data_IF_029482177884
#
_entry.id   IF_029482177884
#
_cell.length_a   1.000
_cell.length_b   1.000
_cell.length_c   1.000
_cell.angle_alpha   90.00
_cell.angle_beta   90.00
_cell.angle_gamma   90.00
#
_symmetry.space_group_name_H-M   'P 1'
#
loop_
_entity.id
_entity.type
_entity.pdbx_description
1 polymer ?
#
# COMPACT_ATOMS: atom_id res chain seq x y z
N UNK A 1 -4.86 -8.09 24.69
CA UNK A 1 -4.28 -8.17 23.06
C UNK A 1 -2.81 -7.50 23.78
N UNK A 2 -2.20 -7.43 25.01
CA UNK A 2 -1.43 -6.74 25.64
C UNK A 2 -0.44 -7.57 26.11
N UNK A 3 0.10 -8.49 25.71
CA UNK A 3 0.45 -10.16 26.56
C UNK A 3 1.89 -10.41 25.42
N UNK A 4 1.77 -10.10 24.31
CA UNK A 4 2.57 -10.59 23.50
C UNK A 4 4.24 -10.08 23.28
N UNK A 5 3.91 -8.71 23.91
CA UNK A 5 5.08 -7.89 23.27
C UNK A 5 6.38 -7.67 23.96
N UNK A 6 6.03 -8.41 25.26
CA UNK A 6 6.60 -8.08 26.64
C UNK A 6 8.35 -9.13 26.93
N UNK A 7 8.36 -10.31 26.14
CA UNK A 7 9.41 -11.43 26.60
C UNK A 7 10.54 -11.37 25.89
N UNK A 8 10.20 -10.82 24.58
CA UNK A 8 11.44 -10.90 23.62
C UNK A 8 12.38 -9.89 23.91
N UNK A 9 12.03 -8.51 24.44
CA UNK A 9 12.39 -7.56 24.60
C UNK A 9 12.98 -7.10 25.83
N UNK A 10 12.82 -7.91 26.89
CA UNK A 10 13.19 -8.22 28.27
C UNK A 10 14.73 -8.98 28.29
N UNK A 11 14.66 -9.66 27.51
CA UNK A 11 16.03 -10.46 27.38
C UNK A 11 17.09 -10.44 27.42
N UNK A 12 17.14 -8.92 25.93
CA UNK A 12 18.72 -8.33 26.10
C UNK A 12 18.93 -7.34 27.37
N UNK A 13 17.61 -6.79 27.94
CA UNK A 13 17.98 -5.88 29.06
C UNK A 13 17.82 -6.12 30.40
N UNK A 14 17.62 -7.71 30.73
CA UNK A 14 18.07 -8.29 31.62
C UNK A 14 19.34 -9.02 31.78
N UNK A 15 19.56 -9.42 30.30
CA UNK A 15 20.73 -10.09 30.32
C UNK A 15 22.25 -8.66 30.54
N UNK A 16 22.27 -7.49 30.27
CA UNK A 16 22.74 -6.42 30.03
C UNK A 16 22.87 -6.22 32.13
N UNK A 17 21.37 -5.91 32.68
CA UNK A 17 21.38 -5.52 34.03
C UNK A 17 22.20 -6.37 34.74
N UNK A 18 21.98 -7.87 34.51
CA UNK A 18 22.90 -8.97 35.51
C UNK A 18 24.24 -8.67 35.19
N UNK A 19 24.69 -8.41 33.56
CA UNK A 19 25.99 -8.36 33.98
C UNK A 19 26.59 -7.20 34.13
N UNK A 20 25.83 -6.09 34.64
CA UNK A 20 25.99 -4.39 35.40
C UNK A 20 25.91 -5.14 37.01
N UNK A 21 25.10 -5.95 36.85
CA UNK A 21 25.01 -6.13 38.56
C UNK A 21 25.74 -7.19 38.89
N UNK A 22 26.67 -8.17 38.15
CA UNK A 22 27.58 -9.19 38.67
C UNK A 22 29.01 -8.53 38.87
N UNK A 23 29.01 -7.41 37.54
CA UNK A 23 30.81 -6.91 37.60
C UNK A 23 30.09 -5.58 39.14
N UNK A 24 29.19 -5.51 39.34
CA UNK A 24 29.30 -4.70 40.76
C UNK A 24 29.11 -5.12 42.06
N UNK A 25 28.98 -6.40 41.87
CA UNK A 25 29.17 -7.69 42.88
C UNK A 25 30.59 -7.84 43.11
N UNK A 26 31.24 -8.32 41.93
CA UNK A 26 32.69 -8.94 41.99
C UNK A 26 33.42 -7.48 42.57
N UNK A 27 33.18 -6.34 41.98
CA UNK A 27 34.54 -5.16 42.33
C UNK A 27 33.80 -4.90 43.79
N UNK A 28 32.58 -5.46 44.33
CA UNK A 28 32.33 -5.07 45.99
C UNK A 28 32.99 -5.89 46.59
N UNK A 29 33.06 -7.34 46.09
CA UNK A 29 33.35 -8.20 46.37
C UNK A 29 35.07 -8.36 46.96
N UNK A 30 36.01 -7.57 45.63
CA UNK A 30 37.12 -7.13 46.05
C UNK A 30 37.43 -6.38 47.09
N UNK A 31 36.68 -5.48 46.83
CA UNK A 31 37.02 -4.45 47.83
C UNK A 31 36.89 -4.82 49.00
N UNK A 32 35.66 -5.94 49.61
CA UNK A 32 35.61 -6.68 50.83
C UNK A 32 36.61 -7.41 51.38
N UNK A 33 37.17 -8.35 50.00
CA UNK A 33 38.57 -8.93 49.87
C UNK A 33 39.37 -8.39 50.40
N UNK A 34 39.80 -7.16 49.79
CA UNK A 34 40.58 -6.12 49.97
C UNK A 34 41.14 -5.94 51.47
N UNK A 35 39.66 -5.08 52.04
CA UNK A 35 39.34 -4.81 53.09
C UNK A 35 39.32 -5.84 54.16
N UNK A 36 39.42 -7.11 54.54
CA UNK A 36 39.45 -8.17 55.29
C UNK A 36 40.87 -8.95 54.65
N UNK A 37 41.45 -8.67 53.79
CA UNK A 37 42.45 -9.08 54.17
C UNK A 37 44.12 -8.38 54.64
N UNK A 38 44.90 -8.79 55.61
CA UNK A 38 45.53 -8.56 56.10
C UNK A 38 46.98 -8.17 55.59
N UNK A 39 46.72 -6.99 54.63
CA UNK A 39 48.01 -6.40 53.68
C UNK A 39 48.34 -5.26 54.33
N UNK A 40 49.71 -4.96 54.69
CA UNK A 40 50.38 -4.14 55.18
C UNK A 40 50.12 -2.45 54.98
N UNK A 41 50.32 -1.74 55.91
CA UNK A 41 49.40 0.03 55.90
C UNK A 41 50.10 0.77 54.95
N UNK A 42 50.85 0.42 53.61
CA UNK A 42 51.10 1.15 52.92
C UNK A 42 51.16 0.58 51.79
N UNK A 43 49.83 1.16 51.17
CA UNK A 43 49.60 0.52 49.32
C UNK A 43 50.55 1.13 48.52
N UNK A 44 51.70 0.90 47.87
CA UNK A 44 52.65 1.32 46.76
C UNK A 44 51.45 1.88 45.76
N UNK A 45 52.19 3.17 45.80
CA UNK A 45 51.33 3.64 44.29
C UNK A 45 50.83 2.95 42.79
N UNK A 46 51.73 2.02 42.76
CA UNK A 46 52.01 0.98 41.51
C UNK A 46 50.70 0.11 41.60
N UNK A 47 50.41 -0.57 43.16
CA UNK A 47 49.17 -1.24 43.33
C UNK A 47 47.80 -0.72 43.23
N UNK A 48 47.43 0.91 43.48
CA UNK A 48 46.45 1.14 43.11
C UNK A 48 46.13 1.65 41.66
N UNK A 49 47.43 1.80 41.23
CA UNK A 49 47.57 2.53 39.78
C UNK A 49 46.86 0.67 38.77
N UNK A 50 47.77 -0.53 39.14
CA UNK A 50 47.14 -1.05 38.69
C UNK A 50 46.06 -1.94 38.74
N UNK A 51 45.14 -1.39 39.98
CA UNK A 51 43.72 -1.82 40.42
C UNK A 51 42.89 -0.68 39.46
N UNK A 52 43.67 0.46 39.08
CA UNK A 52 42.33 1.36 38.40
C UNK A 52 42.84 1.11 36.94
N UNK A 53 44.09 0.49 36.28
CA UNK A 53 44.19 -0.27 34.84
C UNK A 53 43.55 -1.70 34.89
N UNK A 54 42.97 -2.45 35.37
CA UNK A 54 42.01 -3.75 35.53
C UNK A 54 41.00 -2.81 35.62
N UNK A 55 40.35 -2.36 36.82
CA UNK A 55 38.95 -1.59 36.14
C UNK A 55 38.66 -0.81 34.97
N UNK A 56 39.48 0.18 34.56
CA UNK A 56 39.48 0.60 33.57
C UNK A 56 39.51 -0.24 31.87
N UNK A 57 40.48 -1.09 32.25
CA UNK A 57 40.70 -1.99 31.09
C UNK A 57 39.65 -2.98 30.79
N UNK A 58 38.80 -3.18 31.71
CA UNK A 58 37.77 -4.49 32.33
C UNK A 58 36.09 -3.48 31.93
N UNK A 59 36.31 -2.42 32.11
CA UNK A 59 35.00 -1.76 32.24
C UNK A 59 34.83 -0.90 30.85
N UNK A 60 35.63 -0.16 30.43
CA UNK A 60 36.16 0.67 28.95
C UNK A 60 35.67 -0.62 28.02
N UNK A 61 35.95 -1.34 27.81
CA UNK A 61 35.37 -2.26 26.82
C UNK A 61 34.06 -3.26 26.91
N UNK A 62 33.21 -3.09 27.88
CA UNK A 62 32.29 -3.30 28.49
C UNK A 62 31.30 -1.94 28.35
N UNK A 63 31.46 -1.18 28.53
CA UNK A 63 30.74 0.25 28.42
C UNK A 63 30.72 0.16 26.63
N UNK A 64 32.07 0.15 25.87
CA UNK A 64 31.63 0.21 24.36
C UNK A 64 31.14 -0.68 23.83
N UNK A 65 31.38 -1.92 24.40
CA UNK A 65 29.84 -3.30 23.83
C UNK A 65 28.84 -2.82 24.13
N UNK A 66 28.32 -2.59 25.34
CA UNK A 66 26.82 -1.77 25.85
C UNK A 66 26.19 -0.74 24.66
N UNK A 67 27.12 0.33 24.41
CA UNK A 67 26.96 1.43 24.16
C UNK A 67 27.17 0.86 22.58
N UNK A 68 27.54 -0.42 21.86
CA UNK A 68 27.23 -0.14 20.45
C UNK A 68 26.44 -1.33 20.40
N UNK A 69 25.62 -2.20 21.64
CA UNK A 69 24.59 -2.89 21.89
C UNK A 69 23.42 -2.01 21.08
N UNK A 70 23.10 -0.87 21.95
CA UNK A 70 22.43 0.15 22.23
C UNK A 70 21.73 0.68 20.87
N UNK A 71 23.27 1.07 20.27
CA UNK A 71 23.48 1.08 18.90
C UNK A 71 22.73 0.39 17.98
N UNK A 72 23.02 -0.98 18.11
CA UNK A 72 22.33 -1.81 16.93
C UNK A 72 21.19 -2.14 17.66
N UNK A 73 20.48 -1.83 18.34
CA UNK A 73 18.53 -1.82 18.91
C UNK A 73 18.69 -0.65 18.04
N UNK A 74 18.56 0.43 18.19
CA UNK A 74 18.54 1.75 17.76
C UNK A 74 18.15 1.85 16.27
N UNK A 75 18.96 1.28 15.78
CA UNK A 75 19.15 1.09 14.18
C UNK A 75 18.22 0.19 13.48
N UNK A 76 18.03 -0.89 14.38
CA UNK A 76 16.94 -2.02 14.11
C UNK A 76 15.68 -1.53 14.63
N UNK A 77 15.51 -0.48 15.40
CA UNK A 77 14.23 0.20 15.40
C UNK A 77 14.09 1.59 14.51
N UNK A 78 14.75 2.12 14.22
CA UNK A 78 14.91 3.24 13.40
C UNK A 78 14.49 2.53 11.50
N UNK A 79 15.34 1.39 11.62
CA UNK A 79 15.01 0.65 10.08
C UNK A 79 13.50 0.30 10.22
N UNK A 80 12.99 -0.35 11.13
CA UNK A 80 11.45 -0.74 11.47
C UNK A 80 10.47 0.46 10.92
N UNK A 81 10.93 1.79 11.73
CA UNK A 81 10.43 2.96 11.81
C UNK A 81 9.69 3.50 10.39
N UNK A 82 11.54 3.62 9.74
CA UNK A 82 11.39 3.83 8.10
C UNK A 82 10.54 2.93 7.03
N UNK A 83 10.74 1.57 7.23
CA UNK A 83 9.71 0.55 6.92
C UNK A 83 8.52 0.88 6.72
N UNK A 84 7.79 1.31 8.02
CA UNK A 84 6.82 1.71 8.26
C UNK A 84 6.39 3.03 7.92
N UNK A 85 7.36 4.05 7.94
CA UNK A 85 6.77 5.23 7.00
C UNK A 85 6.78 5.11 5.77
N UNK A 86 7.73 4.31 4.66
CA UNK A 86 7.68 4.20 3.48
C UNK A 86 6.26 3.33 3.36
N UNK A 87 6.12 2.63 3.95
CA UNK A 87 4.91 1.87 3.26
C UNK A 87 3.60 2.53 3.78
N UNK A 88 3.21 3.49 4.45
CA UNK A 88 2.19 4.59 4.45
C UNK A 88 2.45 5.72 3.19
N UNK A 89 3.60 5.90 3.18
CA UNK A 89 3.96 6.44 1.65
C UNK A 89 3.64 6.41 0.39
N UNK A 90 4.00 4.64 0.33
CA UNK A 90 3.12 4.11 -0.99
C UNK A 90 2.05 4.18 -0.97
N UNK A 91 1.55 3.94 0.16
CA UNK A 91 -0.31 4.02 -0.05
C UNK A 91 -0.76 5.30 -0.19
N UNK A 92 -0.28 6.05 0.26
CA UNK A 92 -0.55 7.58 0.36
C UNK A 92 -0.32 8.05 -0.95
N UNK A 93 0.40 8.02 -1.81
CA UNK A 93 1.04 7.82 -3.13
C UNK A 93 -0.07 7.44 -4.32
N UNK A 94 -0.15 5.57 -4.26
CA UNK A 94 -1.13 4.90 -4.65
C UNK A 94 -2.72 5.90 -4.54
N UNK A 95 -2.98 6.07 -3.43
CA UNK A 95 -4.39 6.48 -3.18
C UNK A 95 -4.58 7.82 -4.16
N UNK A 96 -3.16 8.73 -4.31
CA UNK A 96 -3.15 9.70 -5.02
C UNK A 96 -3.72 9.79 -6.35
N UNK A 97 -2.97 8.78 -7.10
CA UNK A 97 -2.71 8.25 -8.36
C UNK A 97 -4.66 7.50 -8.81
N UNK A 98 -4.99 6.87 -7.95
CA UNK A 98 -6.22 6.26 -8.12
C UNK A 98 -7.01 7.55 -8.17
N UNK A 99 -7.42 8.59 -6.99
CA UNK A 99 -7.67 10.09 -7.25
C UNK A 99 -7.81 10.42 -8.58
N UNK A 100 -6.74 10.64 -9.17
CA UNK A 100 -5.75 11.57 -10.31
C UNK A 100 -6.96 10.58 -11.70
N UNK A 101 -7.15 9.18 -11.45
CA UNK A 101 -7.47 8.23 -12.78
C UNK A 101 -9.45 8.78 -12.80
N UNK A 102 -9.40 8.53 -11.64
CA UNK A 102 -10.97 8.79 -10.75
C UNK A 102 -11.25 10.51 -11.69
N UNK A 103 -10.33 11.43 -11.11
CA UNK A 103 -11.08 12.67 -12.12
C UNK A 103 -10.82 12.81 -13.99
N UNK A 104 -9.63 11.78 -14.16
CA UNK A 104 -9.34 11.57 -15.39
C UNK A 104 -10.70 11.37 -16.29
N UNK A 105 -11.09 9.89 -15.85
CA UNK A 105 -12.23 9.27 -15.88
C UNK A 105 -13.72 10.62 -16.09
N UNK A 106 -13.92 11.27 -14.97
CA UNK A 106 -14.79 12.65 -14.66
C UNK A 106 -15.06 13.35 -15.80
N UNK A 107 -13.52 14.05 -16.04
CA UNK A 107 -13.07 14.93 -16.74
C UNK A 107 -13.66 14.34 -19.17
N UNK A 108 -13.31 12.88 -18.96
CA UNK A 108 -12.96 12.52 -20.07
C UNK A 108 -14.95 12.02 -20.38
N UNK A 109 -15.79 11.70 -19.68
CA UNK A 109 -17.38 11.59 -19.51
C UNK A 109 -18.18 13.06 -19.64
N UNK A 110 -17.48 14.05 -18.71
CA UNK A 110 -17.90 15.48 -18.75
C UNK A 110 -17.73 15.98 -19.75
N UNK A 111 -17.09 16.03 -20.93
CA UNK A 111 -16.41 16.51 -21.82
C UNK A 111 -17.17 15.74 -22.99
N UNK A 112 -17.65 14.30 -23.00
CA UNK A 112 -18.50 14.12 -24.06
C UNK A 112 -19.79 14.37 -24.04
N UNK A 113 -20.56 15.04 -25.24
CA UNK A 113 -21.67 15.65 -25.38
C UNK A 113 -22.64 14.80 -26.29
N UNK A 114 -23.39 13.96 -25.82
CA UNK A 114 -24.39 13.31 -26.34
C UNK A 114 -25.71 13.60 -26.86
N UNK A 115 -26.00 13.61 -28.11
CA UNK A 115 -27.62 14.21 -28.19
C UNK A 115 -28.38 13.07 -28.82
N UNK A 116 -29.34 12.88 -27.71
CA UNK A 116 -30.06 11.09 -28.26
C UNK A 116 -31.85 11.57 -28.03
N UNK A 117 -31.91 11.29 -29.45
CA UNK A 117 -33.76 11.32 -29.31
C UNK A 117 -34.39 10.00 -28.98
N UNK A 118 -35.16 10.83 -28.02
CA UNK A 118 -35.71 10.08 -27.28
C UNK A 118 -37.50 10.41 -27.21
N UNK A 119 -38.48 9.33 -27.70
CA UNK A 119 -39.99 9.89 -27.48
C UNK A 119 -39.73 11.22 -28.36
N UNK A 120 -39.48 11.11 -29.48
CA UNK A 120 -39.32 12.77 -30.33
C UNK A 120 -39.09 13.33 -30.01
N UNK A 121 -38.30 13.68 -28.82
CA UNK A 121 -37.51 14.79 -27.68
C UNK A 121 -36.15 14.14 -27.90
N UNK A 122 -34.81 15.56 -28.92
CA UNK A 122 -33.92 15.89 -28.25
C UNK A 122 -33.22 16.09 -27.17
N UNK A 123 -32.79 14.83 -26.30
CA UNK A 123 -32.33 14.97 -25.30
C UNK A 123 -30.44 15.25 -25.20
N UNK A 124 -30.20 16.82 -24.21
CA UNK A 124 -28.85 16.61 -24.80
C UNK A 124 -28.33 16.22 -22.91
N UNK A 125 -27.69 15.24 -23.21
CA UNK A 125 -27.10 14.08 -22.30
C UNK A 125 -25.44 14.34 -22.34
N UNK A 126 -24.68 14.13 -21.37
CA UNK A 126 -23.73 13.80 -21.08
C UNK A 126 -23.24 12.30 -20.67
N UNK A 127 -21.92 12.53 -21.00
CA UNK A 127 -21.18 11.00 -20.91
C UNK A 127 -21.56 10.16 -19.77
N UNK A 128 -21.38 10.86 -18.88
CA UNK A 128 -21.24 10.46 -17.15
C UNK A 128 -22.97 10.04 -17.28
N UNK A 129 -24.05 10.86 -17.72
CA UNK A 129 -25.71 10.20 -17.82
C UNK A 129 -25.61 8.79 -18.45
N UNK A 130 -25.32 8.50 -19.70
CA UNK A 130 -25.02 7.79 -20.41
C UNK A 130 -24.03 6.61 -19.84
N UNK A 131 -23.39 6.39 -19.14
CA UNK A 131 -22.01 6.04 -18.13
C UNK A 131 -22.64 5.26 -16.92
N UNK A 132 -23.05 6.26 -16.09
CA UNK A 132 -23.34 5.57 -14.76
C UNK A 132 -24.98 6.11 -14.38
N UNK A 133 -25.60 7.23 -14.95
CA UNK A 133 -26.95 7.09 -14.50
C UNK A 133 -27.65 5.91 -14.94
N UNK A 134 -28.53 4.94 -13.93
CA UNK A 134 -28.85 3.91 -13.73
C UNK A 134 -30.28 3.80 -14.93
N UNK A 135 -30.88 5.12 -14.62
CA UNK A 135 -31.91 5.38 -15.70
C UNK A 135 -32.40 5.85 -16.81
N UNK A 136 -30.93 6.00 -17.30
CA UNK A 136 -30.64 6.13 -19.05
C UNK A 136 -30.93 4.99 -19.50
N UNK A 137 -32.26 4.49 -20.36
CA UNK A 137 -32.39 3.59 -21.33
C UNK A 137 -31.63 3.22 -22.17
N UNK A 138 -31.13 4.78 -23.09
CA UNK A 138 -30.58 4.81 -24.57
C UNK A 138 -29.25 4.59 -24.75
N UNK A 139 -29.05 4.06 -23.47
CA UNK A 139 -27.52 3.91 -23.49
C UNK A 139 -26.47 2.99 -24.25
N UNK A 140 -27.14 1.58 -24.84
CA UNK A 140 -27.00 1.37 -26.40
C UNK A 140 -26.52 1.84 -27.61
N UNK A 141 -27.86 3.17 -27.60
CA UNK A 141 -27.40 3.94 -29.05
C UNK A 141 -25.87 4.94 -28.59
N UNK A 142 -25.76 5.54 -27.29
CA UNK A 142 -24.83 6.18 -27.09
C UNK A 142 -23.18 5.45 -26.92
N UNK A 143 -22.98 4.75 -26.47
CA UNK A 143 -21.70 3.52 -26.05
C UNK A 143 -21.80 2.81 -27.51
N UNK A 144 -20.98 3.42 -28.36
CA UNK A 144 -20.77 2.54 -29.65
C UNK A 144 -20.22 0.80 -29.09
N UNK A 145 -20.69 -0.26 -29.52
CA UNK A 145 -19.87 -0.87 -30.25
C UNK A 145 -18.94 -1.39 -31.22
N UNK A 146 -17.64 -2.00 -31.21
CA UNK A 146 -16.68 -1.95 -32.06
C UNK A 146 -17.79 -2.90 -33.97
N UNK A 147 -18.88 -3.43 -33.71
CA UNK A 147 -19.76 -3.71 -34.62
C UNK A 147 -20.30 -3.08 -35.36
N UNK A 148 -20.53 -1.76 -34.74
CA UNK A 148 -21.45 -0.38 -35.41
C UNK A 148 -19.88 0.62 -35.87
N UNK A 149 -18.90 0.24 -35.07
CA UNK A 149 -18.00 1.37 -36.44
C UNK A 149 -17.39 0.70 -37.50
N UNK A 150 -17.38 -1.10 -37.02
CA UNK A 150 -16.93 -1.42 -38.13
C UNK A 150 -17.63 -1.52 -39.57
N UNK A 151 -19.48 -1.64 -39.34
CA UNK A 151 -20.00 -1.23 -40.11
C UNK A 151 -20.40 -0.10 -40.74
N UNK A 152 -19.93 0.94 -39.91
CA UNK A 152 -20.21 2.02 -40.52
C UNK A 152 -18.87 2.33 -41.38
N UNK A 153 -17.57 2.13 -41.15
CA UNK A 153 -16.45 1.86 -41.99
C UNK A 153 -16.42 1.51 -43.22
N UNK A 154 -17.35 0.28 -43.10
CA UNK A 154 -17.40 -0.67 -44.34
C UNK A 154 -18.50 -0.06 -45.33
N UNK A 155 -19.63 1.07 -45.15
CA UNK A 155 -20.89 1.48 -45.32
C UNK A 155 -19.96 2.74 -46.26
N UNK A 156 -19.16 3.24 -46.00
CA UNK A 156 -18.24 4.57 -45.82
C UNK A 156 -17.06 4.42 -46.82
N UNK A 157 -16.86 3.38 -47.33
CA UNK A 157 -15.85 2.66 -48.23
C UNK A 157 -14.59 2.42 -47.62
N UNK A 158 -14.50 2.55 -46.17
CA UNK A 158 -13.13 3.07 -45.57
C UNK A 158 -12.93 4.98 -45.56
N UNK A 159 -13.77 5.46 -45.91
CA UNK A 159 -13.91 7.08 -46.08
C UNK A 159 -14.52 7.31 -44.87
N UNK A 160 -14.11 7.30 -43.32
CA UNK A 160 -14.92 8.27 -42.46
C UNK A 160 -13.93 9.21 -41.98
N UNK A 161 -14.61 10.46 -41.90
CA UNK A 161 -14.23 11.44 -41.10
C UNK A 161 -13.54 11.07 -39.65
N UNK A 162 -12.39 11.70 -39.12
CA UNK A 162 -11.65 11.28 -37.53
C UNK A 162 -12.90 12.55 -37.10
N UNK A 163 -13.64 13.33 -38.01
CA UNK A 163 -14.66 13.83 -36.51
C UNK A 163 -16.24 13.50 -37.01
N UNK A 164 -16.48 12.24 -37.26
CA UNK A 164 -17.54 11.32 -37.01
C UNK A 164 -18.32 11.13 -35.14
N UNK A 165 -19.13 11.65 -35.21
CA UNK A 165 -18.99 11.71 -33.85
C UNK A 165 -19.66 10.29 -33.10
N UNK A 166 -19.61 9.17 -34.05
CA UNK A 166 -19.58 7.81 -33.72
C UNK A 166 -17.94 6.80 -33.67
N UNK A 167 -17.46 7.96 -33.88
CA UNK A 167 -15.64 7.35 -33.48
C UNK A 167 -14.90 7.93 -32.47
N UNK A 168 -16.05 9.47 -32.24
CA UNK A 168 -15.09 10.32 -31.51
C UNK A 168 -15.90 9.75 -30.06
N UNK A 169 -17.18 9.06 -29.78
CA UNK A 169 -17.91 8.28 -29.12
C UNK A 169 -17.07 7.21 -28.63
N UNK A 170 -16.47 6.44 -29.67
CA UNK A 170 -15.93 4.91 -29.29
C UNK A 170 -14.35 4.97 -28.93
N UNK A 171 -13.70 6.03 -29.30
CA UNK A 171 -12.47 6.45 -29.09
C UNK A 171 -12.91 6.92 -27.03
N UNK A 172 -13.30 7.75 -27.17
CA UNK A 172 -13.58 8.59 -25.88
C UNK A 172 -14.03 7.20 -24.73
N UNK A 173 -14.77 6.22 -25.31
CA UNK A 173 -15.43 4.70 -24.50
C UNK A 173 -14.28 4.02 -24.32
N UNK A 174 -13.81 3.53 -25.18
CA UNK A 174 -12.15 2.87 -25.30
C UNK A 174 -11.22 3.67 -24.61
N UNK A 175 -10.94 4.72 -24.43
CA UNK A 175 -10.09 5.33 -22.87
C UNK A 175 -10.26 5.14 -22.04
N UNK A 176 -11.66 4.96 -21.74
CA UNK A 176 -12.38 5.28 -20.05
C UNK A 176 -12.34 3.55 -19.76
N UNK A 177 -12.67 3.01 -20.70
CA UNK A 177 -12.31 1.62 -20.73
C UNK A 177 -10.63 1.29 -19.97
N UNK A 178 -9.94 1.80 -20.78
CA UNK A 178 -8.10 1.84 -20.01
C UNK A 178 -8.27 2.26 -18.81
N UNK A 179 -9.02 3.33 -18.29
CA UNK A 179 -8.78 4.09 -17.40
C UNK A 179 -9.04 3.29 -15.86
N UNK A 180 -10.51 2.25 -16.67
CA UNK A 180 -10.98 1.65 -15.52
C UNK A 180 -10.41 0.26 -15.17
N UNK A 181 -10.07 -0.31 -16.14
CA UNK A 181 -8.70 -1.30 -15.91
C UNK A 181 -7.50 -1.01 -15.09
N UNK A 182 -6.81 0.18 -15.32
CA UNK A 182 -5.85 0.73 -14.53
C UNK A 182 -6.26 0.98 -13.15
N UNK A 183 -7.18 2.16 -13.02
CA UNK A 183 -8.30 2.40 -11.43
C UNK A 183 -8.29 0.80 -11.05
N UNK A 184 -8.77 -0.55 -12.00
CA UNK A 184 -8.87 -1.81 -10.83
C UNK A 184 -7.63 -2.55 -10.21
N UNK A 185 -6.52 -1.83 -11.04
CA UNK A 185 -4.91 -2.46 -10.76
C UNK A 185 -4.35 -2.01 -9.39
N UNK A 186 -4.55 -0.70 -9.37
CA UNK A 186 -4.15 0.51 -8.69
C UNK A 186 -5.01 0.27 -7.20
N UNK A 187 -6.16 -0.12 -7.47
CA UNK A 187 -7.18 -0.10 -5.84
C UNK A 187 -6.76 -1.49 -5.72
N UNK A 188 -6.83 -2.87 -6.68
CA UNK A 188 -6.45 -3.90 -5.92
C UNK A 188 -4.91 -3.82 -5.42
N UNK A 189 -4.20 -3.23 -5.66
CA UNK A 189 -2.36 -3.27 -5.30
C UNK A 189 -2.95 -2.73 -3.58
N UNK A 190 -3.83 -1.22 -3.84
CA UNK A 190 -3.88 -0.45 -2.41
C UNK A 190 -4.45 -1.20 -1.66
N UNK A 191 -5.53 -2.21 -1.84
CA UNK A 191 -6.03 -2.63 -0.79
C UNK A 191 -5.42 -4.33 -0.15
N UNK A 192 -4.18 -5.07 -1.27
CA UNK A 192 -3.22 -5.60 -0.79
C UNK A 192 -1.84 -4.50 0.06
N UNK A 193 -1.97 -3.66 0.25
CA UNK A 193 -0.74 -3.21 0.69
C UNK A 193 -1.65 -2.69 1.74
N UNK A 194 -3.20 -2.03 2.06
CA UNK A 194 -3.51 -1.72 3.27
C UNK A 194 -3.98 -3.09 4.36
N UNK A 195 -4.14 -4.17 3.89
CA UNK A 195 -5.15 -5.16 4.16
C UNK A 195 -6.27 -5.40 3.94
N UNK A 196 -7.22 -4.18 3.53
CA UNK A 196 -8.25 -3.90 3.63
C UNK A 196 -8.92 -4.06 2.25
N UNK A 197 -10.02 -4.07 1.60
CA UNK A 197 -11.03 -4.10 0.75
C UNK A 197 -11.62 -3.07 0.12
N UNK A 198 -11.81 -2.36 1.21
CA UNK A 198 -12.45 -1.02 1.16
C UNK A 198 -12.69 -0.70 -0.55
N UNK A 199 -11.49 0.38 -0.81
CA UNK A 199 -11.07 0.50 -2.41
C UNK A 199 -11.54 -0.14 -3.24
N UNK A 200 -11.42 -1.08 -3.58
CA UNK A 200 -11.93 -1.82 -4.47
C UNK A 200 -13.41 -2.23 -4.30
N UNK A 201 -14.05 -2.00 -3.24
CA UNK A 201 -15.65 -2.50 -3.18
C UNK A 201 -16.30 -0.93 -3.81
N UNK A 202 -15.58 0.07 -3.22
CA UNK A 202 -16.10 1.30 -3.23
C UNK A 202 -16.21 1.59 -5.46
N UNK A 203 -15.23 1.45 -5.38
CA UNK A 203 -15.04 2.26 -7.12
C UNK A 203 -15.78 1.05 -7.90
N UNK A 204 -15.48 -0.72 -7.36
CA UNK A 204 -16.14 -1.80 -8.08
C UNK A 204 -18.41 -1.49 -8.05
N UNK A 205 -18.00 -0.59 -6.78
CA UNK A 205 -19.75 -0.48 -6.66
C UNK A 205 -20.12 0.71 -7.34
N UNK A 206 -19.05 2.08 -7.47
CA UNK A 206 -19.50 3.33 -8.47
C UNK A 206 -19.74 3.19 -9.94
N UNK A 207 -18.79 1.89 -10.17
CA UNK A 207 -18.51 2.28 -11.71
C UNK A 207 -19.33 1.23 -11.92
N UNK A 208 -20.23 0.04 -11.47
CA UNK A 208 -20.44 -1.37 -11.32
C UNK A 208 -22.15 -0.86 -12.88
N UNK A 209 -22.42 0.08 -12.98
CA UNK A 209 -23.32 0.05 -14.47
C UNK A 209 -22.57 0.38 -15.52
N UNK A 210 -21.78 1.34 -15.53
CA UNK A 210 -20.46 1.36 -16.66
C UNK A 210 -19.74 0.83 -16.42
N UNK A 211 -19.25 -0.36 -16.34
CA UNK A 211 -18.78 -1.61 -16.51
C UNK A 211 -19.84 -2.77 -17.00
N UNK A 212 -20.90 -2.66 -16.69
CA UNK A 212 -21.51 -3.60 -17.56
C UNK A 212 -21.90 -3.09 -18.99
N UNK A 213 -22.69 -1.73 -19.23
CA UNK A 213 -22.26 -1.32 -19.97
C UNK A 213 -21.23 -1.68 -21.49
N UNK A 214 -20.26 -0.97 -21.08
CA UNK A 214 -19.00 -1.54 -21.96
C UNK A 214 -18.65 -3.21 -22.18
N UNK A 215 -19.20 -4.03 -20.94
CA UNK A 215 -19.04 -5.18 -21.41
C UNK A 215 -20.19 -5.51 -22.67
N UNK A 216 -21.56 -5.34 -22.29
CA UNK A 216 -22.27 -5.58 -23.23
C UNK A 216 -22.20 -5.04 -24.52
N UNK A 217 -21.46 -4.02 -24.77
CA UNK A 217 -20.88 -3.38 -26.18
C UNK A 217 -19.80 -4.13 -26.60
N UNK A 218 -19.03 -5.22 -26.11
CA UNK A 218 -17.63 -6.26 -26.43
C UNK A 218 -16.25 -5.24 -25.62
N UNK A 219 -16.57 -4.21 -25.24
CA UNK A 219 -15.41 -3.74 -24.62
C UNK A 219 -14.79 -4.31 -23.82
N UNK A 220 -13.28 -4.33 -24.00
CA UNK A 220 -12.31 -5.50 -22.99
C UNK A 220 -12.51 -5.18 -21.38
N UNK A 221 -13.07 -4.63 -20.67
CA UNK A 221 -13.31 -4.79 -19.12
C UNK A 221 -12.94 -5.87 -18.81
N UNK A 222 -11.86 -5.65 -17.68
CA UNK A 222 -11.88 -7.20 -17.03
C UNK A 222 -12.90 -7.24 -16.09
N UNK A 223 -13.25 -8.76 -15.34
CA UNK A 223 -14.16 -8.99 -14.15
C UNK A 223 -13.32 -7.96 -13.09
N UNK A 224 -13.73 -7.02 -12.38
CA UNK A 224 -13.26 -6.57 -11.04
C UNK A 224 -14.14 -7.55 -10.10
N UNK A 225 -13.06 -8.03 -9.65
CA UNK A 225 -13.51 -9.01 -8.09
C UNK A 225 -12.74 -8.67 -7.48
N UNK A 226 -13.66 -8.31 -6.40
CA UNK A 226 -12.72 -8.09 -4.69
C UNK A 226 -11.65 -9.08 -4.07
N UNK A 227 -10.58 -9.01 -3.68
CA UNK A 227 -9.52 -9.49 -3.42
C UNK A 227 -10.14 -10.73 -2.07
N UNK A 228 -11.18 -10.35 -1.35
CA UNK A 228 -11.91 -11.19 -0.15
C UNK A 228 -12.87 -12.50 -1.30
N UNK A 229 -12.78 -11.97 -1.86
CA UNK A 229 -13.49 -13.22 -2.92
C UNK A 229 -12.52 -14.00 -3.76
N UNK A 230 -11.76 -13.57 -3.88
CA UNK A 230 -10.65 -14.28 -5.23
C UNK A 230 -9.81 -15.16 -3.98
N UNK A 231 -9.69 -15.06 -2.52
CA UNK A 231 -9.17 -15.63 -1.23
C UNK A 231 -10.23 -16.84 -0.67
N UNK A 232 -11.38 -16.23 -0.72
CA UNK A 232 -12.32 -17.48 -0.75
C UNK A 232 -11.99 -18.35 -1.91
N UNK A 233 -11.79 -18.04 -3.02
CA UNK A 233 -12.09 -19.01 -3.64
C UNK A 233 -11.05 -19.99 -3.95
N UNK A 234 -10.23 -19.12 -3.66
CA UNK A 234 -8.69 -20.15 -3.80
C UNK A 234 -9.13 -21.18 -2.33
N UNK A 235 -9.09 -20.87 -1.36
CA UNK A 235 -9.28 -21.32 0.02
C UNK A 235 -10.44 -22.75 -0.25
N UNK A 236 -11.29 -22.61 -0.92
CA UNK A 236 -12.26 -23.56 -1.35
C UNK A 236 -12.07 -24.38 -2.95
N UNK A 237 -10.43 -24.30 -2.98
CA UNK A 237 -10.42 -25.04 -4.00
C UNK A 237 -11.26 -25.48 -5.56
N UNK A 238 -12.17 -23.88 -5.56
CA UNK A 238 -12.79 -24.44 -6.92
C UNK A 238 -12.00 -23.56 -8.27
N UNK A 239 -12.01 -24.67 -9.58
CA UNK A 239 -11.45 -23.48 -10.40
C UNK A 239 -12.50 -22.76 -11.41
N UNK A 240 -12.02 -21.86 -11.15
CA UNK A 240 -12.24 -20.83 -12.16
C UNK A 240 -12.75 -20.66 -13.89
N UNK A 241 -13.72 -21.42 -13.61
CA UNK A 241 -15.04 -21.31 -14.94
C UNK A 241 -15.02 -19.57 -16.01
#
# INVERSE_FOLDING_TARGET
MLQALGSEQMRPFTIVLLGLLLVTLLGFAALLVFKISVLPTEIEPAHFAAYGTLIGGVLTPMTIIVAAFALLQRERAHQAEMKNLQSQSNRLDLMRFIQKIEKDIQNALDKLTINVTYKQEDIHATGNDAFLNLTFLEWPAVIPSEKQVKERLKASNGQVSRNEPLIICYEAFSTITIYLNSLRQYCEEHDRLSGTNMTTLYFLRKYRIGIQRLSDQGYGVHKWKPMAQQNAQADTGVPSV
#
